data_IF_739589041853
#
_entry.id   IF_739589041853
#
_cell.length_a   1.000
_cell.length_b   1.000
_cell.length_c   1.000
_cell.angle_alpha   90.00
_cell.angle_beta   90.00
_cell.angle_gamma   90.00
#
_symmetry.space_group_name_H-M   'P 1'
#
loop_
_entity.id
_entity.type
_entity.pdbx_description
1 polymer ?
#
# COMPACT_ATOMS: atom_id res chain seq x y z
N UNK A 1 11.25 -8.58 13.21
CA UNK A 1 9.90 -8.70 13.64
C UNK A 1 9.35 -10.03 14.32
N UNK A 2 8.55 -10.13 15.97
CA UNK A 2 8.13 -11.14 16.82
C UNK A 2 6.72 -11.11 16.25
N UNK A 3 6.04 -11.95 15.10
CA UNK A 3 4.66 -12.27 15.12
C UNK A 3 4.13 -13.02 16.26
N UNK A 4 2.61 -12.60 16.60
CA UNK A 4 1.90 -13.99 17.34
C UNK A 4 2.32 -15.86 16.91
N UNK A 5 2.21 -16.87 17.78
CA UNK A 5 2.04 -17.90 17.37
C UNK A 5 1.20 -18.39 16.58
N UNK A 6 0.02 -17.68 16.64
CA UNK A 6 -1.16 -17.49 15.81
C UNK A 6 -0.95 -17.24 14.19
N UNK A 7 -0.36 -15.98 14.11
CA UNK A 7 -0.12 -15.92 12.76
C UNK A 7 0.60 -16.30 11.99
N UNK A 8 2.01 -17.07 12.55
CA UNK A 8 3.12 -18.08 11.97
C UNK A 8 2.49 -19.13 11.51
N UNK A 9 1.31 -19.63 12.61
CA UNK A 9 0.61 -21.00 11.97
C UNK A 9 -0.37 -20.63 10.53
N UNK A 10 -0.56 -19.34 10.56
CA UNK A 10 -1.43 -18.82 9.41
C UNK A 10 -0.90 -18.76 8.12
N UNK A 11 0.61 -18.40 8.21
CA UNK A 11 1.34 -18.46 7.43
C UNK A 11 1.87 -19.35 6.94
N UNK A 12 2.28 -20.27 7.77
CA UNK A 12 2.98 -21.26 7.44
C UNK A 12 1.73 -22.67 6.62
N UNK A 13 0.31 -22.48 6.97
CA UNK A 13 -0.74 -22.86 6.32
C UNK A 13 -0.55 -22.17 4.54
N UNK A 14 -0.30 -21.50 4.27
CA UNK A 14 -0.29 -20.91 2.87
C UNK A 14 1.44 -21.78 2.27
N UNK A 15 0.45 -22.02 1.07
CA UNK A 15 1.45 -22.64 -0.12
C UNK A 15 3.30 -21.73 -0.13
N UNK A 16 3.66 -22.01 -1.15
CA UNK A 16 5.06 -20.87 -1.58
C UNK A 16 4.57 -19.85 -2.14
N UNK A 17 3.76 -19.99 -2.80
CA UNK A 17 2.97 -18.78 -3.77
C UNK A 17 2.43 -17.78 -2.89
N UNK A 18 1.60 -18.20 -1.80
CA UNK A 18 0.54 -17.49 -1.20
C UNK A 18 1.55 -17.04 -0.22
N UNK A 19 2.46 -17.20 0.30
CA UNK A 19 3.75 -16.76 1.56
C UNK A 19 4.69 -15.91 0.51
N UNK A 20 4.86 -15.72 -0.64
CA UNK A 20 5.57 -14.72 -1.31
C UNK A 20 4.78 -13.64 -1.55
N UNK A 21 3.22 -13.86 -2.05
CA UNK A 21 2.34 -12.87 -1.66
C UNK A 21 2.46 -11.84 -0.78
N UNK A 22 1.82 -12.75 0.43
CA UNK A 22 2.21 -12.05 2.30
C UNK A 22 2.96 -11.42 1.94
N UNK A 23 4.45 -11.41 1.89
CA UNK A 23 5.76 -11.20 2.15
C UNK A 23 5.54 -9.57 1.41
N UNK A 24 5.27 -9.82 -0.11
CA UNK A 24 5.37 -8.78 -1.16
C UNK A 24 4.08 -7.79 -0.44
N UNK A 25 2.73 -8.12 -0.24
CA UNK A 25 2.11 -6.70 -0.18
C UNK A 25 2.44 -6.59 1.76
N UNK A 26 3.00 -7.23 2.04
CA UNK A 26 3.88 -6.67 3.76
C UNK A 26 4.47 -5.10 2.99
N UNK A 27 5.83 -5.80 2.55
CA UNK A 27 6.50 -4.81 2.11
C UNK A 27 6.12 -3.60 1.24
N UNK A 28 5.51 -3.93 -0.06
CA UNK A 28 4.80 -2.72 -0.09
C UNK A 28 4.05 -1.79 0.35
N UNK A 29 3.48 -2.48 1.94
CA UNK A 29 2.61 -1.27 2.88
C UNK A 29 3.61 -0.92 3.32
N UNK A 30 4.37 -1.20 3.78
CA UNK A 30 5.67 -0.44 4.63
C UNK A 30 6.56 0.55 4.01
N UNK A 31 6.43 0.17 2.20
CA UNK A 31 6.59 0.93 1.52
C UNK A 31 6.15 2.48 1.34
N UNK A 32 4.57 2.07 1.25
CA UNK A 32 3.68 3.06 1.10
C UNK A 32 3.56 4.01 2.13
N UNK A 33 3.71 3.20 3.66
CA UNK A 33 3.84 4.39 4.72
C UNK A 33 5.26 4.84 5.03
N UNK A 34 6.33 4.69 4.71
CA UNK A 34 7.26 5.19 4.29
C UNK A 34 7.32 6.85 3.47
N UNK A 35 7.19 6.15 2.20
CA UNK A 35 6.54 7.37 1.30
C UNK A 35 5.73 8.19 1.69
N UNK A 36 5.01 7.93 2.03
CA UNK A 36 3.84 8.86 2.77
C UNK A 36 3.87 9.63 3.98
N UNK A 37 5.03 9.58 4.73
CA UNK A 37 5.80 9.82 6.16
C UNK A 37 4.97 8.93 7.75
N UNK A 38 4.41 8.17 7.06
CA UNK A 38 3.59 7.69 8.38
C UNK A 38 4.41 6.60 8.66
N UNK A 39 4.17 5.73 10.19
CA UNK A 39 5.03 4.65 10.86
C UNK A 39 4.08 3.74 10.83
N UNK A 40 4.02 2.47 10.07
CA UNK A 40 3.33 1.12 10.24
C UNK A 40 2.70 0.86 11.73
N UNK A 41 1.34 1.02 12.26
CA UNK A 41 1.08 1.18 13.39
C UNK A 41 1.28 -0.63 14.30
N UNK A 42 0.48 -1.29 13.51
CA UNK A 42 0.48 -2.82 13.58
C UNK A 42 0.90 -3.56 12.83
N UNK A 43 1.93 -4.12 12.65
CA UNK A 43 2.97 -5.08 11.34
C UNK A 43 1.92 -6.24 11.51
N UNK A 44 1.54 -6.64 12.83
CA UNK A 44 0.86 -8.14 12.65
C UNK A 44 -0.07 -8.24 11.89
N UNK A 45 -0.89 -7.17 12.61
CA UNK A 45 -2.67 -6.38 11.87
C UNK A 45 -2.21 -6.85 10.30
N UNK A 46 -1.20 -6.49 9.69
CA UNK A 46 -0.96 -6.11 8.12
C UNK A 46 -0.90 -7.65 7.47
N UNK A 47 -0.24 -8.38 8.36
CA UNK A 47 0.07 -9.82 8.16
C UNK A 47 -0.89 -11.02 8.14
N UNK A 48 -2.08 -10.27 9.08
CA UNK A 48 -3.27 -11.38 9.21
C UNK A 48 -4.17 -10.86 8.13
N UNK A 49 -4.09 -9.01 7.90
CA UNK A 49 -5.01 -8.82 6.78
C UNK A 49 -4.56 -9.39 5.39
N UNK A 50 -3.15 -9.52 5.04
CA UNK A 50 -3.26 -9.67 3.82
C UNK A 50 -2.83 -11.25 3.94
N UNK A 51 -3.00 -12.06 4.93
CA UNK A 51 -3.29 -13.91 4.76
C UNK A 51 -4.61 -13.58 4.45
N UNK A 52 -5.56 -13.11 5.08
CA UNK A 52 -6.91 -13.06 4.75
C UNK A 52 -7.79 -12.84 3.39
N UNK A 53 -6.66 -11.65 2.69
CA UNK A 53 -6.62 -11.50 1.20
C UNK A 53 -6.86 -12.59 0.69
N UNK A 54 -5.34 -12.99 0.69
CA UNK A 54 -5.25 -13.99 0.12
C UNK A 54 -6.33 -15.98 -0.05
N UNK A 55 -6.34 -15.68 0.97
CA UNK A 55 -7.68 -16.70 0.95
C UNK A 55 -8.92 -16.63 0.70
N UNK A 56 -9.17 -15.24 0.81
CA UNK A 56 -10.84 -15.00 0.22
C UNK A 56 -10.85 -14.75 -1.26
N UNK A 57 -9.55 -13.85 -1.54
CA UNK A 57 -9.05 -13.11 -3.28
C UNK A 57 -8.60 -14.04 -3.78
N UNK A 58 -7.14 -14.83 -3.40
CA UNK A 58 -6.38 -15.53 -4.03
C UNK A 58 -5.00 -15.16 -3.87
N UNK A 59 -4.13 -15.03 -4.70
CA UNK A 59 -3.03 -14.13 -4.96
C UNK A 59 -3.32 -13.05 -5.77
N UNK A 60 -3.15 -11.73 -5.52
CA UNK A 60 -3.62 -10.61 -6.07
C UNK A 60 -2.88 -10.46 -7.15
N UNK A 61 -3.43 -10.24 -8.77
CA UNK A 61 -2.63 -9.90 -10.00
C UNK A 61 -1.99 -8.47 -9.25
N UNK A 62 -1.34 -8.44 -10.48
CA UNK A 62 -0.36 -7.22 -10.13
C UNK A 62 -0.99 -5.87 -10.65
N UNK A 63 -1.01 -4.68 -9.54
CA UNK A 63 -1.97 -3.37 -9.46
C UNK A 63 -1.09 -2.90 -11.19
N UNK A 64 -2.39 -3.38 -11.98
CA UNK A 64 -1.36 -2.50 -13.19
C UNK A 64 -1.77 -0.81 -13.22
N UNK A 65 -0.84 -0.60 -13.52
CA UNK A 65 -0.52 1.06 -13.49
C UNK A 65 -1.67 1.89 -14.07
N UNK A 66 -2.38 2.18 -13.42
CA UNK A 66 -3.11 3.16 -13.12
C UNK A 66 -2.19 4.58 -13.43
N UNK A 67 -1.96 4.96 -14.39
CA UNK A 67 -1.42 6.70 -14.30
C UNK A 67 -2.47 7.44 -14.09
N UNK A 68 -1.54 8.73 -12.89
CA UNK A 68 -2.61 9.36 -12.37
C UNK A 68 -3.26 10.28 -12.99
N UNK A 69 -4.57 10.38 -12.92
CA UNK A 69 -5.48 11.02 -13.40
C UNK A 69 -5.59 12.54 -13.65
N UNK A 70 -4.39 13.10 -12.89
CA UNK A 70 -4.08 14.46 -11.80
C UNK A 70 -4.04 15.28 -12.94
N UNK A 71 -4.73 16.08 -13.96
CA UNK A 71 -4.63 17.14 -14.66
C UNK A 71 -3.58 17.81 -13.97
N UNK A 72 -2.37 18.82 -14.22
CA UNK A 72 -1.22 19.83 -13.72
C UNK A 72 -2.09 20.80 -13.45
N UNK A 73 -2.06 21.82 -12.09
CA UNK A 73 -2.95 22.53 -11.36
C UNK A 73 -2.65 23.94 -12.21
N UNK A 74 -3.77 23.69 -13.05
CA UNK A 74 -4.11 24.98 -14.19
C UNK A 74 -3.96 25.93 -13.26
N UNK A 75 -3.06 26.79 -13.71
CA UNK A 75 -2.85 28.21 -13.25
C UNK A 75 -3.03 29.38 -14.22
N UNK A 76 -4.13 29.63 -13.74
CA UNK A 76 -5.24 30.70 -14.69
C UNK A 76 -4.14 32.60 -14.33
N UNK A 77 -3.90 33.08 -15.18
CA UNK A 77 -3.36 34.67 -14.78
C UNK A 77 -4.58 35.31 -14.00
N UNK A 78 -3.51 35.72 -12.82
CA UNK A 78 -3.96 36.50 -11.67
C UNK A 78 -4.78 37.96 -12.05
N UNK A 79 -5.66 38.35 -11.83
CA UNK A 79 -5.74 39.75 -12.56
C UNK A 79 -4.72 40.46 -12.08
N UNK A 80 -3.84 41.43 -12.96
CA UNK A 80 -3.22 42.82 -12.59
C UNK A 80 -4.26 44.03 -12.47
N UNK A 81 -4.57 45.28 -11.25
CA UNK A 81 -4.96 45.76 -11.76
C UNK A 81 -4.26 47.04 -12.65
N UNK A 82 -5.16 47.53 -13.17
CA UNK A 82 -4.63 48.65 -14.74
C UNK A 82 -3.84 50.05 -13.85
N UNK A 83 -3.36 49.85 -12.28
CA UNK A 83 -2.96 51.41 -11.79
C UNK A 83 -1.14 51.15 -11.14
N UNK A 84 -0.34 50.43 -11.78
CA UNK A 84 0.85 50.48 -11.68
C UNK A 84 1.80 50.72 -12.57
N UNK A 85 1.60 52.35 -13.41
CA UNK A 85 2.24 52.74 -14.16
C UNK A 85 2.37 54.07 -12.94
#
# INVERSE_FOLDING_TARGET
MKLSAHALRSLQELDDFGREAVESMVKQHIRACHLNGFQPENIERVYQEAIEIIRLEGIPEEPAFVPSKYEPTRRYEQYRSPRAL
#
